data_IF_932188658186
#
_entry.id   IF_932188658186
#
_cell.length_a   1.000
_cell.length_b   1.000
_cell.length_c   1.000
_cell.angle_alpha   90.00
_cell.angle_beta   90.00
_cell.angle_gamma   90.00
#
_symmetry.space_group_name_H-M   'P 1'
#
loop_
_entity.id
_entity.type
_entity.pdbx_description
1 polymer ?
#
# COMPACT_ATOMS: atom_id res chain seq x y z
N UNK A 1 -50.66 -22.10 1.77
CA UNK A 1 -49.16 -21.62 0.87
C UNK A 1 -48.93 -20.26 0.22
N UNK A 2 -49.64 -18.92 0.82
CA UNK A 2 -49.02 -18.10 0.54
C UNK A 2 -48.02 -17.70 2.20
N UNK A 3 -47.84 -18.07 3.21
CA UNK A 3 -47.00 -18.20 4.58
C UNK A 3 -45.02 -18.60 4.17
N UNK A 4 -45.82 -19.68 3.04
CA UNK A 4 -44.31 -20.71 3.25
C UNK A 4 -43.70 -19.81 1.63
N UNK A 5 -44.36 -18.72 0.70
CA UNK A 5 -43.41 -18.14 -0.22
C UNK A 5 -42.98 -17.11 0.57
N UNK A 6 -43.13 -16.38 1.81
CA UNK A 6 -42.48 -15.27 2.11
C UNK A 6 -41.47 -15.85 2.99
N UNK A 7 -40.72 -16.93 3.58
CA UNK A 7 -40.17 -17.47 4.12
C UNK A 7 -38.89 -17.82 3.09
N UNK A 8 -38.91 -18.33 1.89
CA UNK A 8 -38.14 -18.81 0.89
C UNK A 8 -37.20 -17.32 0.17
N UNK A 9 -38.31 -16.23 0.01
CA UNK A 9 -37.48 -14.81 -0.67
C UNK A 9 -36.60 -14.53 0.67
N UNK A 10 -37.21 -14.76 2.01
CA UNK A 10 -36.16 -13.88 3.33
C UNK A 10 -34.87 -14.79 3.61
N UNK A 11 -34.81 -16.09 3.06
CA UNK A 11 -33.29 -16.99 3.16
C UNK A 11 -32.35 -16.33 1.76
N UNK A 12 -32.93 -16.22 0.75
CA UNK A 12 -32.27 -15.52 -0.82
C UNK A 12 -31.43 -14.32 -0.26
N UNK A 13 -31.94 -13.87 0.34
CA UNK A 13 -30.75 -12.41 0.76
C UNK A 13 -29.88 -12.12 1.40
N UNK A 14 -29.70 -13.63 1.91
CA UNK A 14 -28.10 -13.66 2.82
C UNK A 14 -26.65 -14.19 1.76
N UNK A 15 -26.63 -14.17 0.68
CA UNK A 15 -25.92 -14.53 -0.16
C UNK A 15 -25.06 -13.81 -0.82
N UNK A 16 -25.51 -12.66 -0.48
CA UNK A 16 -25.18 -10.66 -1.35
C UNK A 16 -23.38 -10.25 -0.66
N UNK A 17 -22.74 -11.01 0.20
CA UNK A 17 -21.82 -11.05 0.48
C UNK A 17 -20.52 -11.27 0.18
N UNK A 18 -20.20 -11.03 -1.43
CA UNK A 18 -18.96 -11.21 -2.11
C UNK A 18 -18.20 -10.02 -1.99
N UNK A 19 -17.63 -9.72 -0.77
CA UNK A 19 -17.12 -9.06 -0.51
C UNK A 19 -14.89 -9.30 -1.31
N UNK A 20 -14.86 -8.95 -2.48
CA UNK A 20 -13.60 -9.25 -2.85
C UNK A 20 -12.48 -8.95 -1.84
N UNK A 21 -11.64 -8.86 -1.50
CA UNK A 21 -10.73 -8.91 -0.67
C UNK A 21 -9.82 -7.73 -1.24
N UNK A 22 -10.20 -6.36 -0.30
CA UNK A 22 -9.53 -5.09 -0.22
C UNK A 22 -7.71 -4.71 0.22
N UNK A 23 -7.41 -4.01 -0.34
CA UNK A 23 -6.06 -3.38 0.76
C UNK A 23 -6.31 -2.64 1.82
N UNK A 24 -7.44 -2.31 1.93
CA UNK A 24 -7.72 -2.20 3.16
C UNK A 24 -7.92 -2.89 4.17
N UNK A 25 -8.71 -4.33 4.11
CA UNK A 25 -9.26 -5.11 4.43
C UNK A 25 -7.73 -6.33 5.22
N UNK A 26 -6.99 -6.71 4.23
CA UNK A 26 -5.66 -6.62 4.49
C UNK A 26 -4.68 -6.04 5.10
N UNK A 27 -4.84 -4.95 4.73
CA UNK A 27 -3.51 -3.88 6.05
C UNK A 27 -3.96 -4.00 7.33
N UNK A 28 -5.89 -4.34 7.72
CA UNK A 28 -6.04 -4.21 8.93
C UNK A 28 -6.16 -5.57 9.56
N UNK A 29 -5.71 -6.42 8.56
CA UNK A 29 -5.63 -8.22 8.71
C UNK A 29 -4.13 -8.45 9.56
N UNK A 30 -3.22 -7.66 8.64
CA UNK A 30 -1.95 -7.74 9.06
C UNK A 30 -1.07 -6.90 9.84
N UNK A 31 -1.82 -5.71 10.37
CA UNK A 31 -1.66 -5.20 11.03
C UNK A 31 -1.47 -5.48 12.70
N UNK A 32 -2.22 -6.49 12.94
CA UNK A 32 -2.29 -7.16 14.37
C UNK A 32 -1.53 -8.37 14.41
N UNK A 33 -0.61 -9.04 13.30
CA UNK A 33 0.60 -9.84 12.87
C UNK A 33 1.66 -9.67 13.27
N UNK A 34 2.60 -10.37 14.13
CA UNK A 34 3.61 -10.23 14.73
C UNK A 34 5.28 -10.67 13.74
N UNK A 35 4.66 -10.99 12.95
CA UNK A 35 5.87 -11.40 11.72
C UNK A 35 5.38 -10.10 10.47
N UNK A 36 4.83 -9.50 10.42
CA UNK A 36 4.80 -8.12 9.74
C UNK A 36 5.37 -6.90 10.70
N UNK A 37 5.97 -5.74 10.20
CA UNK A 37 6.33 -4.33 10.18
C UNK A 37 5.01 -4.13 10.12
N UNK A 38 4.29 -3.10 10.40
CA UNK A 38 3.15 -2.30 10.45
C UNK A 38 3.61 -0.89 10.59
N UNK A 39 3.09 0.05 10.16
CA UNK A 39 3.39 1.40 10.07
C UNK A 39 2.22 2.57 9.54
N UNK A 40 1.38 3.03 10.76
CA UNK A 40 0.34 4.37 10.06
C UNK A 40 0.75 5.40 10.54
N UNK A 41 1.43 6.36 9.47
CA UNK A 41 1.69 7.82 9.90
C UNK A 41 1.11 9.00 8.99
N UNK A 42 1.76 10.27 9.32
CA UNK A 42 1.48 11.31 8.09
C UNK A 42 2.48 11.63 7.52
N UNK A 43 2.30 12.33 6.40
CA UNK A 43 3.96 12.82 5.66
C UNK A 43 4.72 13.78 6.22
N UNK A 44 4.13 14.40 7.21
CA UNK A 44 4.98 15.57 7.89
C UNK A 44 6.16 14.78 8.60
N UNK A 45 5.52 13.42 9.18
CA UNK A 45 6.53 12.68 9.99
C UNK A 45 7.46 11.87 9.82
N UNK A 46 7.36 11.67 7.83
CA UNK A 46 8.43 11.53 6.84
C UNK A 46 9.65 12.40 6.78
N UNK A 47 9.06 13.91 6.89
CA UNK A 47 9.89 14.72 6.55
C UNK A 47 10.77 15.19 7.40
N UNK A 48 12.36 15.25 7.00
CA UNK A 48 13.37 15.54 8.30
C UNK A 48 13.43 16.97 8.39
N UNK A 49 13.40 17.49 7.27
CA UNK A 49 13.10 18.96 7.64
C UNK A 49 12.17 19.85 6.39
N UNK A 50 10.78 20.16 6.98
CA UNK A 50 10.13 21.02 6.16
C UNK A 50 10.33 21.92 6.44
N UNK A 51 11.36 22.79 6.56
CA UNK A 51 11.44 24.36 6.12
C UNK A 51 12.45 24.18 5.00
N UNK A 52 13.20 23.10 4.69
CA UNK A 52 14.24 22.82 3.62
C UNK A 52 13.44 23.01 1.91
N UNK A 53 12.12 22.68 1.99
CA UNK A 53 10.84 22.25 0.95
C UNK A 53 10.50 23.69 0.48
N UNK A 54 10.97 23.99 -0.74
CA UNK A 54 10.13 24.29 -1.89
C UNK A 54 8.56 24.89 -1.19
N UNK A 55 7.89 25.72 -1.44
CA UNK A 55 6.53 25.85 -1.36
C UNK A 55 5.51 24.99 -2.26
N UNK A 56 6.13 24.35 -3.49
CA UNK A 56 5.25 23.69 -4.58
C UNK A 56 5.34 22.16 -4.20
N UNK A 57 7.05 21.74 -3.34
CA UNK A 57 6.74 20.41 -2.41
C UNK A 57 5.76 20.53 -1.25
N UNK A 58 5.89 21.62 -0.44
CA UNK A 58 4.89 21.76 0.88
C UNK A 58 3.53 21.18 0.44
N UNK A 59 3.22 21.45 -1.14
CA UNK A 59 1.77 21.78 -1.50
C UNK A 59 1.37 19.97 -1.98
N UNK A 60 2.65 20.08 -2.59
CA UNK A 60 2.67 18.10 -2.94
C UNK A 60 2.36 17.17 -1.82
N UNK A 61 3.08 17.37 -0.70
CA UNK A 61 3.05 16.63 0.46
C UNK A 61 1.78 16.92 1.18
N UNK A 62 1.51 17.87 1.25
CA UNK A 62 -0.14 18.18 2.24
C UNK A 62 -1.27 17.48 1.94
N UNK A 63 -1.34 17.02 0.22
CA UNK A 63 -2.22 16.44 -0.48
C UNK A 63 -1.86 14.87 0.11
N UNK A 64 -1.20 14.44 0.73
CA UNK A 64 -1.22 13.21 1.31
C UNK A 64 -1.29 13.30 2.46
N UNK A 65 -2.85 12.84 3.28
CA UNK A 65 -3.31 12.98 4.65
C UNK A 65 -2.83 11.79 5.14
N UNK A 66 -1.85 10.78 5.06
CA UNK A 66 -1.77 9.10 5.34
C UNK A 66 -1.20 8.05 4.34
N UNK A 67 -0.55 7.64 5.31
CA UNK A 67 0.73 6.69 4.69
C UNK A 67 0.45 5.37 5.30
N UNK A 68 0.30 4.33 4.54
CA UNK A 68 0.75 2.97 5.32
C UNK A 68 1.83 1.99 4.29
N UNK A 69 2.44 1.70 5.54
CA UNK A 69 3.68 1.08 5.52
C UNK A 69 3.50 -0.66 5.98
N UNK A 70 3.52 -2.05 5.06
CA UNK A 70 3.67 -3.11 5.28
C UNK A 70 4.55 -3.81 5.02
N UNK A 71 5.44 -4.04 5.80
CA UNK A 71 6.51 -5.07 5.26
C UNK A 71 6.71 -6.74 5.99
N UNK A 72 7.24 -7.34 5.18
CA UNK A 72 7.13 -8.86 5.56
C UNK A 72 8.78 -9.31 5.44
N UNK A 73 9.62 -9.78 5.95
CA UNK A 73 10.83 -9.66 6.09
C UNK A 73 11.19 -11.05 5.33
N UNK A 74 11.54 -11.61 4.79
CA UNK A 74 12.74 -12.98 4.64
C UNK A 74 12.68 -13.84 5.33
N UNK A 75 13.38 -13.47 7.11
CA UNK A 75 13.65 -14.24 7.86
C UNK A 75 12.52 -14.46 8.71
N UNK A 76 11.51 -13.47 8.63
CA UNK A 76 10.58 -13.68 9.35
C UNK A 76 9.58 -14.12 8.82
N UNK A 77 8.90 -14.81 7.63
CA UNK A 77 8.07 -15.03 7.10
C UNK A 77 8.34 -16.12 5.49
N UNK A 78 9.67 -16.37 5.79
CA UNK A 78 9.71 -17.26 4.08
C UNK A 78 8.56 -18.22 3.76
N UNK A 79 7.92 -19.24 4.71
CA UNK A 79 6.96 -19.91 4.12
C UNK A 79 5.78 -19.53 3.91
N UNK A 80 5.30 -18.21 3.74
CA UNK A 80 4.44 -17.11 3.78
C UNK A 80 4.36 -16.24 2.65
N UNK A 81 5.84 -15.92 2.17
CA UNK A 81 6.32 -15.02 1.41
C UNK A 81 5.21 -15.04 -0.12
N UNK A 82 5.71 -16.06 -0.77
CA UNK A 82 4.76 -16.38 -1.63
C UNK A 82 3.29 -16.25 -1.72
N UNK A 83 2.64 -16.77 -0.93
CA UNK A 83 1.54 -16.96 -0.64
C UNK A 83 0.58 -15.28 -0.26
N UNK A 84 1.75 -14.66 0.49
CA UNK A 84 1.25 -12.93 0.37
C UNK A 84 1.23 -12.29 -0.67
N UNK A 85 2.79 -12.33 -1.41
CA UNK A 85 2.92 -11.90 -2.63
C UNK A 85 1.75 -12.43 -3.73
N UNK A 86 0.89 -13.55 -3.93
CA UNK A 86 -0.09 -13.78 -4.65
C UNK A 86 -1.49 -13.21 -3.98
N UNK A 87 -1.38 -13.15 -2.65
CA UNK A 87 -3.04 -12.30 -2.45
C UNK A 87 -2.68 -10.82 -2.45
N UNK A 88 -1.66 -10.38 -2.58
CA UNK A 88 -1.36 -9.01 -3.03
C UNK A 88 -1.73 -8.72 -4.27
N UNK A 89 -1.25 -9.60 -5.00
CA UNK A 89 -0.99 -9.49 -6.56
C UNK A 89 -2.60 -8.97 -7.22
N UNK A 90 -3.58 -10.57 -6.84
CA UNK A 90 -5.11 -10.29 -6.59
C UNK A 90 -5.26 -8.71 -6.25
N UNK A 91 -5.35 -8.30 -4.93
CA UNK A 91 -5.94 -7.22 -4.89
C UNK A 91 -5.29 -6.29 -5.45
N UNK A 92 -4.05 -6.06 -5.96
CA UNK A 92 -3.99 -5.00 -6.51
C UNK A 92 -4.32 -5.15 -8.35
N UNK A 93 -4.57 -6.00 -8.62
CA UNK A 93 -5.07 -6.68 -10.22
C UNK A 93 -6.48 -6.44 -10.39
N UNK A 94 -7.13 -5.43 -9.30
CA UNK A 94 -8.48 -4.97 -9.07
C UNK A 94 -8.73 -3.94 -10.37
N UNK A 95 -9.84 -3.82 -10.91
CA UNK A 95 -10.29 -2.76 -11.49
C UNK A 95 -9.73 -1.33 -11.29
N UNK A 96 -10.09 -1.41 -9.70
CA UNK A 96 -9.84 0.15 -9.29
C UNK A 96 -8.26 0.56 -9.53
N UNK A 97 -7.49 0.34 -9.85
CA UNK A 97 -6.20 -0.23 -9.53
C UNK A 97 -5.46 0.14 -11.45
N UNK A 98 -5.06 1.61 -11.63
CA UNK A 98 -4.19 1.94 -12.63
C UNK A 98 -2.63 1.79 -12.58
N UNK A 99 -1.98 1.33 -13.44
CA UNK A 99 -0.50 1.05 -13.22
C UNK A 99 0.38 2.05 -13.71
N UNK A 100 1.08 2.68 -13.13
CA UNK A 100 2.12 3.63 -13.85
C UNK A 100 3.54 2.87 -14.15
N UNK A 101 4.05 2.04 -13.39
CA UNK A 101 4.82 1.07 -13.45
C UNK A 101 4.70 -0.27 -12.73
N UNK A 102 5.00 -1.46 -13.86
CA UNK A 102 4.92 -2.74 -13.63
C UNK A 102 6.58 -3.36 -14.21
N UNK A 103 7.18 -3.41 -13.07
CA UNK A 103 8.23 -4.40 -13.05
C UNK A 103 8.08 -5.89 -12.30
N UNK A 104 7.87 -7.07 -13.63
CA UNK A 104 7.87 -8.39 -13.13
C UNK A 104 9.00 -9.74 -13.50
N UNK A 105 9.90 -9.54 -12.70
CA UNK A 105 10.99 -10.91 -12.63
C UNK A 105 10.87 -11.64 -12.27
N UNK A 106 11.52 -12.91 -12.15
CA UNK A 106 11.40 -14.23 -11.69
C UNK A 106 11.59 -13.78 -10.27
N UNK A 107 12.91 -12.93 -9.60
CA UNK A 107 12.95 -12.82 -8.28
C UNK A 107 12.92 -11.60 -7.44
N UNK A 108 12.25 -10.91 -8.55
CA UNK A 108 12.16 -9.25 -7.85
C UNK A 108 10.67 -8.66 -9.05
N UNK A 109 10.00 -8.07 -7.99
CA UNK A 109 8.91 -7.30 -8.79
C UNK A 109 8.20 -6.48 -7.51
N UNK A 110 7.98 -5.19 -8.94
CA UNK A 110 7.97 -4.13 -8.54
C UNK A 110 6.46 -2.99 -9.49
N UNK A 111 5.43 -3.00 -8.20
CA UNK A 111 4.30 -2.22 -9.09
C UNK A 111 4.35 -0.48 -8.74
N UNK A 112 3.84 0.09 -9.00
CA UNK A 112 3.72 1.19 -8.72
C UNK A 112 2.13 1.70 -9.60
N UNK A 113 1.10 1.78 -8.40
CA UNK A 113 -0.12 1.73 -9.09
C UNK A 113 -0.99 3.09 -8.45
N UNK A 114 -2.31 3.35 -9.16
CA UNK A 114 -2.95 4.65 -8.42
C UNK A 114 -4.80 4.11 -8.37
N UNK A 115 -5.40 4.39 -8.10
CA UNK A 115 -6.81 4.87 -7.99
C UNK A 115 -7.52 6.33 -8.37
N UNK A 116 -8.36 6.34 -8.38
CA UNK A 116 -8.79 7.54 -9.04
C UNK A 116 -9.10 7.92 -10.39
N UNK A 117 -8.92 8.94 -10.59
CA UNK A 117 -8.95 9.48 -11.69
C UNK A 117 -7.43 10.92 -12.10
N UNK A 118 -6.92 10.88 -13.32
CA UNK A 118 -5.90 11.66 -13.39
C UNK A 118 -5.95 13.29 -12.76
N UNK A 119 -6.81 13.87 -12.94
CA UNK A 119 -6.92 14.97 -11.51
C UNK A 119 -7.31 14.91 -10.65
N UNK A 120 -7.70 13.56 -9.92
CA UNK A 120 -8.12 13.49 -8.80
C UNK A 120 -7.42 12.22 -8.27
N UNK A 121 -6.52 12.13 -7.79
CA UNK A 121 -5.70 10.32 -7.23
C UNK A 121 -6.05 10.65 -6.36
N UNK A 122 -6.59 9.39 -5.26
CA UNK A 122 -7.23 9.21 -4.27
C UNK A 122 -6.42 8.46 -3.21
N UNK A 123 -5.78 7.44 -4.12
CA UNK A 123 -5.03 6.47 -3.07
C UNK A 123 -2.96 6.45 -4.39
N UNK A 124 -2.42 6.18 -3.65
CA UNK A 124 -1.02 5.54 -4.29
C UNK A 124 -0.59 4.30 -3.59
N UNK A 125 -0.11 3.24 -4.21
CA UNK A 125 0.25 2.19 -4.04
C UNK A 125 1.57 1.78 -4.83
N UNK A 126 2.75 1.78 -3.22
CA UNK A 126 3.73 1.22 -4.38
C UNK A 126 3.56 -0.43 -3.82
N UNK A 127 3.89 -1.42 -4.38
CA UNK A 127 4.20 -2.89 -3.96
C UNK A 127 5.79 -3.01 -4.44
N UNK A 128 6.83 -3.67 -3.74
CA UNK A 128 8.05 -4.36 -3.99
C UNK A 128 8.30 -5.73 -2.94
N UNK A 129 8.70 -7.07 -3.87
CA UNK A 129 8.58 -8.02 -3.73
C UNK A 129 10.23 -8.02 -4.31
N UNK A 130 11.41 -9.41 -3.18
CA UNK A 130 12.44 -9.75 -3.30
C UNK A 130 12.46 -11.16 -3.18
N UNK A 131 12.75 -11.89 -3.50
CA UNK A 131 12.94 -13.05 -3.06
C UNK A 131 14.11 -13.48 -2.02
N UNK A 132 15.00 -12.24 -1.81
CA UNK A 132 16.18 -12.16 -0.66
C UNK A 132 15.68 -11.75 0.52
N UNK A 133 14.98 -10.68 0.22
CA UNK A 133 14.61 -9.13 1.35
C UNK A 133 12.91 -9.62 1.44
N UNK A 134 12.15 -10.00 0.85
CA UNK A 134 10.78 -10.16 1.32
C UNK A 134 10.35 -9.67 0.60
N UNK A 135 9.20 -8.45 1.30
CA UNK A 135 8.15 -7.68 0.53
C UNK A 135 7.91 -6.42 1.35
N UNK A 136 7.89 -5.82 0.48
CA UNK A 136 7.14 -4.02 0.89
C UNK A 136 5.75 -3.34 0.26
N UNK A 137 4.81 -2.85 0.86
CA UNK A 137 3.83 -2.36 0.33
C UNK A 137 3.79 -1.23 1.28
N UNK A 138 3.94 0.16 0.07
CA UNK A 138 3.32 1.34 1.00
C UNK A 138 2.48 2.08 0.14
N UNK A 139 1.20 2.29 0.89
CA UNK A 139 0.36 2.86 0.41
C UNK A 139 -0.09 4.42 1.33
N UNK A 140 -0.17 5.52 0.20
CA UNK A 140 -0.44 6.88 0.43
C UNK A 140 -2.20 6.99 0.29
N UNK A 141 -2.62 7.75 0.72
CA UNK A 141 -3.65 8.41 0.69
C UNK A 141 -3.77 9.55 0.42
N UNK A 142 -5.03 9.98 0.03
CA UNK A 142 -4.90 11.35 -0.17
C UNK A 142 -6.24 12.54 -0.90
N UNK A 143 -5.93 13.49 -1.28
CA UNK A 143 -7.06 14.29 -1.67
C UNK A 143 -6.57 15.19 -3.09
N UNK A 144 -6.89 15.40 -4.10
CA UNK A 144 -6.46 16.45 -5.33
C UNK A 144 -4.95 16.29 -5.68
N UNK A 145 -4.51 14.76 -5.39
CA UNK A 145 -3.42 14.10 -6.14
C UNK A 145 -3.31 14.47 -7.42
N UNK A 146 -2.25 14.77 -7.99
CA UNK A 146 -1.98 15.18 -9.43
C UNK A 146 -0.62 14.58 -9.66
N UNK A 147 -0.45 13.71 -10.72
CA UNK A 147 1.06 12.88 -11.88
C UNK A 147 2.02 14.15 -11.20
N UNK A 148 1.81 15.05 -11.21
CA UNK A 148 3.02 16.09 -11.14
C UNK A 148 3.64 16.19 -9.25
N UNK A 149 2.31 16.02 -8.38
CA UNK A 149 2.95 15.80 -6.89
C UNK A 149 3.48 14.53 -6.77
N UNK A 150 3.38 13.41 -7.33
CA UNK A 150 3.63 12.13 -7.32
C UNK A 150 5.47 11.99 -8.14
N UNK A 151 5.69 12.64 -8.55
CA UNK A 151 7.11 12.70 -9.07
C UNK A 151 7.83 13.47 -8.47
N UNK A 152 6.99 15.08 -7.77
CA UNK A 152 8.08 15.54 -6.62
C UNK A 152 7.90 14.98 -5.56
N UNK A 153 7.10 14.00 -5.31
CA UNK A 153 7.05 13.39 -3.81
C UNK A 153 8.22 12.21 -4.19
N UNK A 154 8.52 11.81 -5.26
CA UNK A 154 9.35 10.72 -5.44
C UNK A 154 10.97 11.36 -6.03
N UNK A 155 11.20 12.45 -6.03
CA UNK A 155 12.53 13.07 -6.03
C UNK A 155 12.88 13.54 -4.90
N UNK A 156 11.70 13.85 -3.66
CA UNK A 156 12.03 13.96 -2.20
C UNK A 156 12.90 12.96 -1.02
N UNK A 157 13.12 11.40 -1.95
CA UNK A 157 13.81 10.76 -1.08
C UNK A 157 14.51 10.68 -0.65
N UNK A 158 15.29 11.14 -1.12
CA UNK A 158 16.64 12.06 -0.09
C UNK A 158 16.72 12.42 1.32
N UNK A 159 15.70 13.40 1.35
CA UNK A 159 14.44 14.01 2.26
C UNK A 159 13.64 13.26 3.18
N UNK A 160 13.25 11.96 2.94
CA UNK A 160 12.49 11.22 3.79
C UNK A 160 13.30 10.55 4.59
N UNK A 161 12.84 10.51 5.81
CA UNK A 161 13.08 9.52 7.31
C UNK A 161 12.32 8.55 7.30
N UNK A 162 13.25 7.67 6.33
CA UNK A 162 12.54 6.03 7.17
C UNK A 162 12.85 5.81 8.28
N UNK A 163 13.46 5.94 8.83
CA UNK A 163 14.10 5.76 10.21
C UNK A 163 13.22 5.63 11.04
N UNK A 164 12.20 6.40 10.71
CA UNK A 164 10.88 6.66 11.62
C UNK A 164 10.20 5.97 11.52
N UNK A 165 10.08 4.98 11.05
CA UNK A 165 9.04 3.84 10.75
C UNK A 165 10.25 2.88 11.58
N UNK A 166 10.22 2.33 12.76
CA UNK A 166 10.68 1.31 13.27
C UNK A 166 10.68 0.20 12.74
N UNK A 167 11.70 -0.40 12.58
CA UNK A 167 11.92 -1.79 12.04
C UNK A 167 12.08 -1.77 10.50
N UNK A 168 12.23 -0.51 10.67
CA UNK A 168 12.91 -0.21 8.58
C UNK A 168 13.73 -0.20 8.76
N UNK A 169 15.19 -0.02 9.48
CA UNK A 169 16.25 0.10 9.71
C UNK A 169 17.27 -0.92 9.47
N UNK A 170 16.89 -1.98 9.70
CA UNK A 170 17.47 -3.04 9.36
C UNK A 170 17.09 -3.63 7.83
N UNK A 171 16.32 -3.52 7.21
CA UNK A 171 16.34 -3.45 5.51
C UNK A 171 17.33 -2.37 4.64
N UNK A 172 17.28 -1.23 5.46
CA UNK A 172 18.26 -0.24 4.56
C UNK A 172 19.70 -0.71 4.90
N UNK A 173 20.17 -1.22 5.39
CA UNK A 173 21.50 -1.79 6.26
C UNK A 173 22.12 -3.05 4.95
N UNK A 174 21.30 -4.16 4.95
CA UNK A 174 21.57 -5.01 4.32
C UNK A 174 21.23 -5.01 2.76
N UNK A 175 20.73 -3.91 1.95
CA UNK A 175 20.65 -3.65 1.01
C UNK A 175 21.74 -2.83 0.59
N UNK A 176 22.80 -2.34 1.18
CA UNK A 176 24.12 -1.42 0.85
C UNK A 176 25.65 -2.00 1.24
N UNK A 177 25.20 -4.06 1.48
CA UNK A 177 26.48 -4.44 1.23
C UNK A 177 26.47 -5.72 0.02
#
# INVERSE_FOLDING_TARGET
MKSFIIGVVALSTLWACNSNPSLQKYLVEKDSNPEFISASLSMDLLIQNLDSLSLDEKESIQKIEKINVLALLKDKGESKLEAERTTLRSILNQTEYKSLINFNGADREAKFLYSGNEEDIKEIVFFGYDVKMGMLLLRMRGSNIKPNDIFKITQMGDQLNLGAISGFEGLMEDSMQ
#
